data_IF_698545497147
#
_entry.id   IF_698545497147
#
_cell.length_a   1.000
_cell.length_b   1.000
_cell.length_c   1.000
_cell.angle_alpha   90.00
_cell.angle_beta   90.00
_cell.angle_gamma   90.00
#
_symmetry.space_group_name_H-M   'P 1'
#
loop_
_entity.id
_entity.type
_entity.pdbx_description
1 polymer ?
#
# COMPACT_ATOMS: atom_id res chain seq x y z
N UNK A 1 -8.77 7.68 34.45
CA UNK A 1 -8.27 8.06 32.55
C UNK A 1 -7.47 6.94 32.67
N UNK A 2 -6.87 5.84 31.71
CA UNK A 2 -5.56 5.52 31.55
C UNK A 2 -4.60 6.10 30.91
N UNK A 3 -3.57 6.34 31.44
CA UNK A 3 -2.39 7.33 31.24
C UNK A 3 -2.24 7.02 29.49
N UNK A 4 -2.29 7.42 28.86
CA UNK A 4 -2.02 7.17 27.35
C UNK A 4 -0.66 6.82 26.98
N UNK A 5 -0.56 5.74 26.34
CA UNK A 5 0.74 5.11 25.66
C UNK A 5 1.71 5.92 24.99
N UNK A 6 3.05 5.60 24.93
CA UNK A 6 4.15 5.93 24.42
C UNK A 6 4.40 4.96 23.40
N UNK A 7 4.05 5.98 22.16
CA UNK A 7 4.42 4.86 20.61
C UNK A 7 5.11 5.46 20.07
N UNK A 8 6.11 4.71 19.48
CA UNK A 8 7.32 4.76 18.15
C UNK A 8 6.55 4.16 16.84
N UNK A 9 6.87 4.64 15.96
CA UNK A 9 6.53 4.05 14.84
C UNK A 9 8.27 4.19 14.36
N UNK A 10 8.67 3.18 13.51
CA UNK A 10 10.48 2.89 12.92
C UNK A 10 9.72 2.50 11.63
N UNK A 11 9.57 3.32 10.69
CA UNK A 11 9.76 3.76 9.18
C UNK A 11 9.64 5.08 8.46
N UNK A 12 9.35 4.61 6.85
CA UNK A 12 9.10 6.17 6.30
C UNK A 12 8.38 6.89 6.84
N UNK A 13 8.49 8.69 6.52
CA UNK A 13 7.81 9.37 7.29
C UNK A 13 8.21 10.60 6.42
N UNK A 14 7.68 11.43 6.55
CA UNK A 14 7.71 12.83 5.85
C UNK A 14 9.71 13.17 6.37
N UNK A 15 10.42 13.47 5.26
CA UNK A 15 9.97 14.14 3.66
C UNK A 15 9.93 12.88 3.04
N UNK A 16 9.78 11.73 3.32
CA UNK A 16 9.75 10.69 2.18
C UNK A 16 8.34 10.55 1.54
N UNK A 17 8.47 10.17 0.35
CA UNK A 17 6.73 9.86 -0.06
C UNK A 17 6.27 8.49 -0.38
N UNK A 18 5.05 8.20 -0.86
CA UNK A 18 4.64 7.16 -1.17
C UNK A 18 4.05 6.28 -0.48
N UNK A 19 3.27 5.19 -0.61
CA UNK A 19 2.00 4.60 0.23
C UNK A 19 2.54 4.21 2.02
N UNK A 20 3.91 3.96 2.10
CA UNK A 20 4.24 3.69 3.07
C UNK A 20 4.09 4.61 4.31
N UNK A 21 4.89 5.85 3.77
CA UNK A 21 4.86 6.96 4.31
C UNK A 21 3.38 7.28 5.01
N UNK A 22 2.34 7.52 3.59
CA UNK A 22 1.07 7.94 3.94
C UNK A 22 0.41 6.96 5.36
N UNK A 23 0.53 6.06 5.01
CA UNK A 23 0.23 4.40 6.35
C UNK A 23 0.74 5.10 7.26
N UNK A 24 2.03 5.50 7.57
CA UNK A 24 2.70 5.44 8.66
C UNK A 24 2.06 6.58 9.76
N UNK A 25 1.78 7.43 8.99
CA UNK A 25 1.35 8.84 8.68
C UNK A 25 0.17 8.82 9.53
N UNK A 26 -0.87 8.08 9.21
CA UNK A 26 -2.24 8.22 8.96
C UNK A 26 -2.40 7.09 10.29
N UNK A 27 -1.62 6.27 10.41
CA UNK A 27 -1.39 5.17 11.71
C UNK A 27 -0.94 6.22 12.99
N UNK A 28 -0.03 6.79 12.72
CA UNK A 28 0.37 7.88 14.09
C UNK A 28 -1.05 8.73 14.50
N UNK A 29 -1.38 9.60 13.53
CA UNK A 29 -2.48 9.98 13.95
C UNK A 29 -3.78 9.07 14.68
N UNK A 30 -4.09 8.02 14.19
CA UNK A 30 -4.96 6.81 14.97
C UNK A 30 -4.61 6.60 16.06
N UNK A 31 -3.47 6.71 16.54
CA UNK A 31 -3.17 6.45 18.10
C UNK A 31 -3.28 7.75 19.03
N UNK A 32 -2.98 8.90 17.94
CA UNK A 32 -2.72 10.34 18.88
C UNK A 32 -4.36 10.52 19.07
N UNK A 33 -5.39 10.29 18.05
CA UNK A 33 -6.65 10.18 18.26
C UNK A 33 -7.57 9.47 19.37
N UNK A 34 -6.63 8.08 19.64
CA UNK A 34 -7.39 7.63 21.04
C UNK A 34 -6.18 7.89 21.95
N UNK A 35 -5.87 9.01 22.34
CA UNK A 35 -5.51 9.56 23.08
C UNK A 35 -3.35 9.30 23.85
N UNK A 36 -2.96 7.95 22.88
CA UNK A 36 -1.47 8.09 23.11
C UNK A 36 -0.81 8.75 22.44
N UNK A 37 0.72 8.97 22.85
CA UNK A 37 1.61 9.59 22.27
C UNK A 37 2.06 9.04 21.46
N UNK A 38 2.61 9.47 20.17
CA UNK A 38 3.11 8.83 19.01
C UNK A 38 4.01 10.09 18.24
N UNK A 39 5.42 9.27 18.22
CA UNK A 39 6.45 9.32 17.25
C UNK A 39 6.74 8.90 15.92
N UNK A 40 6.87 9.53 14.95
CA UNK A 40 7.58 8.55 13.99
C UNK A 40 9.13 8.76 13.80
N UNK A 41 10.15 7.64 13.62
CA UNK A 41 11.73 7.43 13.53
C UNK A 41 11.72 7.23 11.96
N UNK A 42 12.19 8.65 10.81
CA UNK A 42 11.83 8.59 9.49
C UNK A 42 13.20 7.78 9.35
N UNK A 43 13.38 8.14 7.45
CA UNK A 43 15.05 8.16 7.30
C UNK A 43 15.56 9.01 6.97
N UNK A 44 17.02 9.53 7.01
CA UNK A 44 17.49 10.54 6.47
C UNK A 44 18.38 10.08 5.05
N UNK A 45 18.30 9.07 4.93
CA UNK A 45 18.55 7.99 4.03
C UNK A 45 18.11 6.63 3.80
N UNK A 46 16.67 6.39 3.25
CA UNK A 46 16.23 4.96 2.73
C UNK A 46 16.99 4.35 1.77
N UNK A 47 17.14 4.50 0.74
CA UNK A 47 18.14 3.96 -0.08
C UNK A 47 19.14 4.84 -0.71
N UNK A 48 20.29 4.18 -0.85
CA UNK A 48 21.14 5.08 -1.82
C UNK A 48 20.84 5.22 -2.87
N UNK A 49 21.12 5.99 -3.45
CA UNK A 49 20.39 6.48 -5.26
C UNK A 49 20.23 5.69 -6.23
N UNK A 50 21.30 4.58 -6.29
CA UNK A 50 21.54 3.71 -7.61
C UNK A 50 20.54 2.65 -7.14
N UNK A 51 20.33 2.38 -6.08
CA UNK A 51 18.94 1.05 -5.58
C UNK A 51 17.64 1.88 -5.46
N UNK A 52 17.09 3.11 -6.25
CA UNK A 52 16.09 3.66 -6.05
C UNK A 52 15.28 3.79 -7.47
N UNK A 53 14.84 3.26 -7.89
CA UNK A 53 14.18 3.03 -9.69
C UNK A 53 13.66 4.64 -10.02
N UNK A 54 12.94 5.00 -8.82
CA UNK A 54 12.35 6.46 -9.18
C UNK A 54 12.66 7.61 -9.69
N UNK A 55 12.19 8.51 -9.74
CA UNK A 55 12.86 10.40 -10.11
C UNK A 55 13.33 10.44 -8.29
N UNK A 56 12.73 10.45 -7.86
CA UNK A 56 12.75 10.91 -6.11
C UNK A 56 11.97 10.38 -4.78
N UNK A 57 12.97 10.13 -4.02
CA UNK A 57 12.38 9.72 -2.57
C UNK A 57 11.51 10.61 -1.86
N UNK A 58 11.72 11.89 -2.37
CA UNK A 58 11.52 12.64 -1.75
C UNK A 58 10.21 13.34 -1.86
N UNK A 59 9.12 14.36 -1.44
CA UNK A 59 8.16 15.11 -1.28
C UNK A 59 8.70 17.18 -1.26
N UNK A 60 8.24 17.00 -2.01
CA UNK A 60 8.57 19.27 -1.41
C UNK A 60 6.68 19.76 -0.91
N UNK A 61 5.62 18.39 -0.61
CA UNK A 61 4.84 18.97 0.17
C UNK A 61 5.11 19.42 1.75
N UNK A 62 4.78 20.34 2.68
CA UNK A 62 5.13 20.59 3.59
C UNK A 62 4.82 19.39 4.95
N UNK A 63 5.51 19.52 5.81
CA UNK A 63 5.23 18.08 6.98
C UNK A 63 3.94 18.36 7.50
N UNK A 64 3.67 17.43 7.61
CA UNK A 64 2.15 17.11 8.17
C UNK A 64 2.10 17.77 9.35
N UNK A 65 0.99 18.58 9.87
CA UNK A 65 0.50 19.21 10.96
C UNK A 65 0.03 17.99 11.87
N UNK A 66 0.46 18.02 13.32
CA UNK A 66 0.45 17.26 14.24
C UNK A 66 1.04 16.30 14.61
N UNK A 67 1.68 16.15 13.46
CA UNK A 67 2.86 15.20 13.80
C UNK A 67 4.37 15.30 14.26
N UNK A 68 5.11 14.83 15.06
CA UNK A 68 6.31 14.65 15.13
C UNK A 68 6.62 13.30 14.64
N UNK A 69 7.95 13.90 13.83
CA UNK A 69 8.44 13.05 12.89
C UNK A 69 10.39 13.29 12.75
N UNK A 70 11.16 12.30 13.36
CA UNK A 70 12.56 12.23 13.58
C UNK A 70 13.58 11.50 11.92
N UNK A 71 13.52 12.67 11.06
CA UNK A 71 14.67 11.76 9.88
C UNK A 71 16.06 11.67 10.30
N UNK A 72 16.10 10.46 10.86
CA UNK A 72 17.48 10.22 12.01
C UNK A 72 17.98 9.40 11.02
N UNK A 73 17.72 8.21 10.55
CA UNK A 73 17.96 6.77 10.36
C UNK A 73 18.61 6.96 8.91
N UNK A 74 19.64 6.14 9.53
CA UNK A 74 20.48 6.07 7.78
C UNK A 74 20.49 4.78 7.73
N UNK A 75 20.04 4.16 6.24
CA UNK A 75 20.06 2.78 6.19
C UNK A 75 20.93 1.89 6.18
N UNK A 76 22.41 2.63 5.70
CA UNK A 76 23.79 2.01 5.39
C UNK A 76 25.16 2.42 6.13
N UNK A 77 24.19 3.16 7.35
CA UNK A 77 25.54 3.69 8.01
C UNK A 77 25.50 2.61 9.96
N UNK A 78 26.10 1.61 9.99
CA UNK A 78 26.24 1.37 11.20
C UNK A 78 26.60 2.11 12.42
N UNK A 79 27.46 3.02 12.55
CA UNK A 79 27.52 3.97 13.56
C UNK A 79 26.51 5.25 13.52
N UNK A 80 25.40 5.45 12.60
CA UNK A 80 24.08 6.03 13.02
C UNK A 80 23.74 5.27 13.62
N UNK A 81 23.13 3.95 13.73
CA UNK A 81 22.45 2.58 13.82
C UNK A 81 22.43 2.66 15.58
N UNK A 82 23.81 2.78 15.64
CA UNK A 82 24.18 2.49 17.19
C UNK A 82 23.32 4.31 17.72
N UNK A 83 23.55 5.14 17.13
CA UNK A 83 23.71 6.32 17.83
C UNK A 83 21.81 6.60 17.82
N UNK A 84 21.00 6.18 17.22
CA UNK A 84 19.70 5.75 16.91
C UNK A 84 19.26 4.93 18.03
N UNK A 85 19.47 3.83 17.95
CA UNK A 85 19.34 3.11 18.69
C UNK A 85 19.44 3.08 20.21
N UNK A 86 20.89 3.95 20.73
CA UNK A 86 20.71 4.37 22.05
C UNK A 86 19.51 5.89 22.17
N UNK A 87 19.23 6.66 21.16
CA UNK A 87 18.73 7.55 21.35
C UNK A 87 16.93 7.17 21.60
N UNK A 88 16.40 6.07 21.14
CA UNK A 88 15.09 5.81 20.79
C UNK A 88 15.34 4.92 22.05
N UNK A 89 16.13 3.83 22.92
CA UNK A 89 16.39 3.44 24.23
C UNK A 89 16.09 4.41 25.40
N UNK A 90 16.78 5.30 25.15
CA UNK A 90 16.37 6.66 26.34
C UNK A 90 15.36 7.33 26.42
N UNK A 91 14.33 7.25 25.13
CA UNK A 91 13.16 8.11 24.75
C UNK A 91 12.21 6.72 25.55
N UNK A 92 12.49 5.76 25.60
CA UNK A 92 11.47 4.53 26.37
C UNK A 92 10.15 5.01 26.14
N UNK A 93 10.16 4.47 24.21
CA UNK A 93 8.72 3.86 24.27
C UNK A 93 7.73 3.29 24.82
N UNK A 94 6.63 3.09 25.02
CA UNK A 94 5.99 1.61 25.40
C UNK A 94 6.07 0.66 24.34
N UNK A 95 5.97 1.03 23.26
CA UNK A 95 5.59 0.44 22.37
C UNK A 95 6.38 0.45 20.72
N UNK A 96 7.26 -0.31 20.30
CA UNK A 96 7.43 0.02 19.03
C UNK A 96 6.86 -0.66 17.89
N UNK A 97 6.39 0.04 17.10
CA UNK A 97 6.27 -0.81 15.53
C UNK A 97 6.99 -0.60 14.65
N UNK A 98 7.68 -1.40 14.39
CA UNK A 98 8.69 -1.01 12.99
C UNK A 98 8.27 -1.89 11.66
N UNK A 99 8.24 -1.12 10.28
CA UNK A 99 7.43 -1.12 9.55
C UNK A 99 8.81 -2.37 8.55
N UNK A 100 8.40 -3.57 8.16
CA UNK A 100 9.43 -4.16 7.46
C UNK A 100 8.97 -5.03 6.32
N UNK A 101 9.70 -4.42 4.89
CA UNK A 101 9.04 -4.28 3.58
C UNK A 101 10.75 -4.88 2.35
N UNK A 102 11.45 -5.20 2.95
CA UNK A 102 12.43 -5.24 2.08
C UNK A 102 13.79 -6.35 3.14
N UNK A 103 14.66 -7.12 3.14
CA UNK A 103 15.53 -7.87 3.50
C UNK A 103 16.88 -6.67 3.59
N UNK A 104 17.45 -5.62 2.92
CA UNK A 104 18.00 -4.89 3.23
C UNK A 104 18.14 -4.12 4.05
N UNK A 105 16.99 -3.90 4.67
CA UNK A 105 16.11 -2.75 5.92
C UNK A 105 17.02 -3.70 6.94
N UNK A 106 16.61 -4.85 6.92
CA UNK A 106 17.14 -5.83 8.24
C UNK A 106 18.43 -5.71 9.12
N UNK A 107 19.73 -5.44 8.76
CA UNK A 107 20.82 -5.39 9.58
C UNK A 107 20.30 -3.60 9.78
N UNK A 108 20.14 -3.14 9.63
CA UNK A 108 19.72 -1.54 10.07
C UNK A 108 18.61 -1.27 11.36
N UNK A 109 17.43 -2.00 11.08
CA UNK A 109 16.60 -2.02 12.02
C UNK A 109 16.66 -3.04 12.80
N UNK A 110 17.41 -3.73 12.50
CA UNK A 110 17.48 -5.76 13.37
C UNK A 110 18.60 -4.88 14.68
N UNK A 111 19.49 -4.07 14.09
CA UNK A 111 20.79 -3.25 15.36
C UNK A 111 20.11 -2.50 16.40
N UNK A 112 19.29 -1.64 15.59
CA UNK A 112 18.59 -0.11 16.01
C UNK A 112 17.81 -0.87 17.14
N UNK A 113 16.74 -1.76 16.81
CA UNK A 113 15.93 -2.95 17.76
C UNK A 113 16.45 -3.41 19.06
N UNK A 114 17.79 -4.32 18.80
CA UNK A 114 18.26 -5.08 19.76
C UNK A 114 18.96 -4.10 20.92
N UNK A 115 19.43 -2.86 20.03
CA UNK A 115 19.92 -1.65 21.26
C UNK A 115 18.94 -1.28 22.25
N UNK A 116 17.95 -0.97 21.56
CA UNK A 116 16.32 -0.73 22.26
C UNK A 116 15.92 -1.81 23.30
N UNK A 117 15.97 -2.94 22.89
CA UNK A 117 15.66 -3.85 23.64
C UNK A 117 16.67 -4.11 25.22
N UNK A 118 17.47 -3.77 25.54
CA UNK A 118 18.83 -3.44 26.71
C UNK A 118 17.80 -2.42 27.43
N UNK A 119 16.76 -1.82 27.23
CA UNK A 119 16.38 -0.97 28.03
C UNK A 119 15.42 -1.90 29.19
N UNK A 120 14.48 -2.88 28.61
CA UNK A 120 13.81 -3.82 29.36
C UNK A 120 12.49 -3.74 29.86
N UNK A 121 12.21 -2.23 28.74
CA UNK A 121 10.73 -1.95 29.12
C UNK A 121 10.24 -1.98 27.28
N UNK A 122 10.56 -1.35 26.47
CA UNK A 122 9.84 -1.19 25.26
C UNK A 122 9.45 -2.54 24.29
N UNK A 123 8.00 -2.45 24.03
CA UNK A 123 7.98 -3.82 23.25
C UNK A 123 7.67 -3.19 21.53
N UNK A 124 8.41 -4.27 20.73
CA UNK A 124 8.86 -4.41 20.11
C UNK A 124 7.63 -5.21 19.04
N UNK A 125 6.93 -4.74 18.22
CA UNK A 125 6.05 -5.23 17.14
C UNK A 125 6.41 -5.31 15.68
N UNK A 126 6.44 -5.93 14.69
CA UNK A 126 6.80 -5.96 13.37
C UNK A 126 5.82 -6.03 12.72
N UNK A 127 5.44 -4.68 11.59
CA UNK A 127 4.70 -4.41 10.82
C UNK A 127 5.13 -5.40 9.42
N UNK A 128 5.05 -6.65 9.09
CA UNK A 128 5.38 -6.87 7.69
C UNK A 128 4.92 -6.73 6.61
N UNK A 129 5.37 -6.18 5.32
CA UNK A 129 4.42 -6.12 4.32
C UNK A 129 5.10 -7.01 3.00
N UNK A 130 6.47 -7.66 3.11
CA UNK A 130 6.83 -8.85 3.31
C UNK A 130 8.04 -9.46 3.48
N UNK A 131 8.20 -10.65 3.70
CA UNK A 131 8.81 -11.91 4.44
C UNK A 131 9.65 -12.26 3.29
N UNK A 132 9.43 -12.67 2.41
CA UNK A 132 10.29 -13.30 1.44
C UNK A 132 9.92 -12.18 0.52
N UNK A 133 11.58 -11.68 -0.25
CA UNK A 133 11.47 -10.62 -1.38
C UNK A 133 10.91 -11.33 -2.53
N UNK A 134 10.13 -10.69 -3.53
CA UNK A 134 9.65 -11.24 -5.01
C UNK A 134 11.15 -11.79 -5.79
N UNK A 135 11.94 -11.00 -5.84
CA UNK A 135 13.32 -11.09 -6.17
C UNK A 135 14.54 -11.29 -5.32
N UNK A 136 14.94 -12.34 -5.25
CA UNK A 136 15.52 -13.31 -3.98
C UNK A 136 17.41 -12.73 -4.48
N UNK A 137 18.18 -12.14 -3.36
CA UNK A 137 19.46 -11.95 -3.69
C UNK A 137 19.86 -13.01 -2.59
N UNK A 138 21.39 -13.00 -2.64
CA UNK A 138 22.18 -13.68 -1.70
C UNK A 138 22.46 -12.87 -0.28
N UNK A 139 22.01 -13.49 0.67
CA UNK A 139 21.96 -12.85 1.87
C UNK A 139 20.96 -12.73 2.47
N UNK A 140 19.40 -12.25 2.00
CA UNK A 140 18.23 -12.06 2.05
C UNK A 140 17.58 -12.78 3.07
N UNK A 141 17.64 -13.86 3.40
CA UNK A 141 17.57 -14.71 4.27
C UNK A 141 17.96 -14.33 5.88
N UNK A 142 19.29 -14.44 5.79
CA UNK A 142 19.85 -13.74 6.95
C UNK A 142 19.60 -12.64 7.22
N UNK A 143 19.48 -11.46 6.60
CA UNK A 143 18.95 -9.87 6.69
C UNK A 143 17.49 -10.13 7.57
N UNK A 144 17.00 -10.82 6.75
CA UNK A 144 15.20 -11.25 7.74
C UNK A 144 15.03 -11.84 8.79
N UNK A 145 15.66 -13.29 9.01
CA UNK A 145 16.37 -13.63 10.26
C UNK A 145 16.67 -12.53 11.51
N UNK A 146 17.62 -11.94 10.91
CA UNK A 146 18.43 -10.77 12.11
C UNK A 146 17.21 -10.03 12.28
N UNK A 147 16.72 -9.75 11.35
CA UNK A 147 15.45 -8.48 11.74
C UNK A 147 14.45 -8.79 12.40
N UNK A 148 13.96 -10.32 12.59
CA UNK A 148 12.45 -10.77 13.28
C UNK A 148 13.54 -11.62 14.62
N UNK A 149 14.30 -11.62 14.54
CA UNK A 149 15.28 -12.31 15.59
C UNK A 149 15.22 -10.86 16.74
N UNK A 150 14.81 -9.60 16.52
CA UNK A 150 14.62 -8.68 17.35
C UNK A 150 13.60 -7.88 17.35
N UNK A 151 12.13 -8.60 17.14
CA UNK A 151 11.33 -8.07 17.15
C UNK A 151 10.17 -9.43 18.69
N UNK A 152 9.33 -8.91 19.09
CA UNK A 152 8.52 -9.79 20.36
C UNK A 152 7.34 -10.45 19.52
N UNK A 153 6.77 -9.45 18.74
CA UNK A 153 5.83 -9.80 18.12
C UNK A 153 5.74 -9.59 16.26
N UNK A 154 4.48 -9.78 15.99
CA UNK A 154 4.07 -9.36 14.56
C UNK A 154 2.71 -9.11 14.02
N UNK A 155 2.84 -8.21 13.13
CA UNK A 155 1.38 -8.21 12.57
C UNK A 155 1.68 -8.14 11.10
N UNK A 156 1.21 -8.51 10.39
CA UNK A 156 0.89 -9.21 8.98
C UNK A 156 -0.28 -8.78 8.11
N UNK A 157 -0.75 -8.15 6.64
CA UNK A 157 -1.63 -7.50 6.12
C UNK A 157 -2.13 -8.79 5.49
N UNK A 158 -1.21 -9.91 4.57
CA UNK A 158 -2.17 -10.72 3.88
C UNK A 158 -1.55 -12.37 4.33
N UNK A 159 -2.15 -13.62 4.48
CA UNK A 159 -2.03 -14.76 4.83
C UNK A 159 -1.13 -15.32 4.17
N UNK A 160 -0.86 -14.58 2.97
CA UNK A 160 0.74 -14.79 2.30
C UNK A 160 2.13 -14.93 3.31
N UNK A 161 1.65 -13.28 3.44
CA UNK A 161 3.05 -12.70 4.04
C UNK A 161 2.91 -13.64 5.65
N UNK A 162 1.69 -13.62 5.60
CA UNK A 162 1.59 -14.79 7.19
C UNK A 162 2.53 -16.03 7.15
N UNK A 163 1.87 -16.96 6.16
CA UNK A 163 2.61 -18.04 5.69
C UNK A 163 3.85 -17.70 5.64
N UNK A 164 4.61 -16.82 4.94
CA UNK A 164 5.97 -16.70 4.68
C UNK A 164 6.71 -16.27 6.11
N UNK A 165 6.15 -15.65 7.06
CA UNK A 165 6.76 -15.26 8.36
C UNK A 165 6.32 -16.38 8.87
N UNK A 166 5.53 -17.48 9.02
CA UNK A 166 5.63 -18.84 9.76
C UNK A 166 6.46 -19.98 9.46
N UNK A 167 6.95 -19.62 8.41
CA UNK A 167 8.23 -20.23 7.46
C UNK A 167 9.74 -20.15 8.09
N UNK A 168 9.85 -18.86 8.56
CA UNK A 168 11.27 -18.74 9.62
C UNK A 168 11.10 -18.36 11.15
N UNK A 169 9.52 -18.16 11.43
CA UNK A 169 9.50 -18.17 12.77
C UNK A 169 8.36 -18.66 13.34
N UNK A 170 8.58 -19.37 13.57
CA UNK A 170 7.18 -20.32 14.36
C UNK A 170 6.42 -20.10 15.93
N UNK A 171 7.10 -19.33 16.85
CA UNK A 171 7.35 -19.14 17.99
C UNK A 171 6.29 -18.01 18.70
N UNK A 172 7.22 -17.17 17.97
CA UNK A 172 6.81 -15.44 18.49
C UNK A 172 5.13 -15.27 18.03
N UNK A 173 4.50 -14.63 18.72
CA UNK A 173 3.38 -14.48 18.79
C UNK A 173 2.94 -13.63 17.63
N UNK A 174 1.87 -13.66 16.19
CA UNK A 174 1.59 -13.46 15.28
C UNK A 174 0.00 -13.09 15.01
N UNK A 175 -0.50 -12.12 14.64
CA UNK A 175 -1.57 -11.52 13.79
C UNK A 175 -2.13 -11.33 12.79
N UNK A 176 -2.75 -12.04 11.87
CA UNK A 176 -3.51 -11.08 10.18
C UNK A 176 -4.39 -10.39 10.77
N UNK A 177 -3.97 -8.59 10.30
CA UNK A 177 -5.12 -7.78 10.16
C UNK A 177 -5.07 -7.35 8.79
N UNK A 178 -6.79 -7.29 8.47
CA UNK A 178 -6.91 -6.31 7.22
C UNK A 178 -6.36 -5.46 7.32
N UNK A 179 -5.75 -4.91 5.89
CA UNK A 179 -5.07 -3.42 5.76
C UNK A 179 -6.52 -2.77 5.64
N UNK A 180 -6.30 -1.69 7.19
CA UNK A 180 -6.90 -0.66 6.91
C UNK A 180 -7.09 0.26 5.57
N UNK A 181 -8.29 0.60 5.86
CA UNK A 181 -8.75 1.56 4.73
C UNK A 181 -7.51 3.14 4.82
N UNK A 182 -7.69 3.87 3.39
CA UNK A 182 -6.71 4.99 3.15
C UNK A 182 -8.23 5.83 3.38
N UNK A 183 -8.34 6.79 4.25
CA UNK A 183 -9.25 8.01 4.74
C UNK A 183 -8.57 8.97 4.83
N UNK A 184 -7.22 8.94 4.29
CA UNK A 184 -6.41 10.53 3.96
C UNK A 184 -6.37 11.29 2.95
N UNK A 185 -7.35 10.80 1.83
CA UNK A 185 -7.07 10.95 0.51
C UNK A 185 -8.28 12.04 0.17
N UNK A 186 -8.89 12.70 1.23
CA UNK A 186 -10.26 13.17 1.45
C UNK A 186 -11.11 12.54 1.03
N UNK A 187 -12.72 13.36 1.58
CA UNK A 187 -13.94 12.38 0.98
C UNK A 187 -14.35 12.78 0.02
N UNK A 188 -15.54 11.73 -0.53
CA UNK A 188 -15.52 11.31 -1.96
C UNK A 188 -16.26 12.47 -2.45
N UNK A 189 -15.93 12.81 -3.81
CA UNK A 189 -16.68 14.08 -4.20
C UNK A 189 -17.68 13.19 -5.49
N UNK A 190 -18.63 14.03 -5.69
CA UNK A 190 -19.96 13.59 -7.19
C UNK A 190 -18.64 13.27 -8.16
N UNK A 191 -18.67 12.27 -8.94
CA UNK A 191 -18.87 11.57 -10.59
C UNK A 191 -18.38 12.68 -11.20
N UNK A 192 -19.54 13.61 -11.12
CA UNK A 192 -19.65 14.29 -12.19
C UNK A 192 -18.67 15.74 -11.73
N UNK A 193 -18.37 16.18 -11.06
CA UNK A 193 -17.36 16.80 -10.56
C UNK A 193 -16.29 16.94 -10.64
N UNK A 194 -15.65 15.28 -10.34
CA UNK A 194 -14.18 14.59 -10.49
C UNK A 194 -13.81 15.15 -11.99
N UNK A 195 -14.46 14.16 -13.02
CA UNK A 195 -14.34 14.06 -13.88
C UNK A 195 -14.53 15.96 -15.00
N UNK A 196 -15.15 16.71 -14.26
CA UNK A 196 -14.99 18.13 -14.76
C UNK A 196 -13.36 18.47 -14.74
N UNK A 197 -12.81 18.34 -13.33
CA UNK A 197 -11.74 18.11 -12.69
C UNK A 197 -10.41 17.84 -13.71
N UNK A 198 -10.74 16.75 -13.95
CA UNK A 198 -9.86 15.56 -14.37
C UNK A 198 -10.32 16.41 -16.67
N UNK A 199 -11.01 17.14 -16.64
CA UNK A 199 -11.08 17.37 -18.07
C UNK A 199 -12.07 16.03 -18.97
N UNK A 200 -12.70 15.19 -18.21
CA UNK A 200 -13.41 14.10 -18.87
C UNK A 200 -14.31 14.28 -19.20
N UNK A 201 -15.40 13.15 -20.16
CA UNK A 201 -16.35 13.15 -20.41
C UNK A 201 -17.34 13.01 -19.31
N UNK A 202 -18.67 13.28 -18.90
CA UNK A 202 -19.65 13.36 -17.33
C UNK A 202 -20.26 11.91 -18.04
N UNK A 203 -20.63 11.62 -19.55
CA UNK A 203 -21.24 10.46 -19.77
C UNK A 203 -20.54 9.32 -20.46
N UNK A 204 -18.87 9.33 -20.18
CA UNK A 204 -18.20 8.46 -20.35
C UNK A 204 -18.47 7.37 -19.44
N UNK A 205 -17.84 5.70 -20.25
CA UNK A 205 -17.70 4.81 -19.25
C UNK A 205 -16.46 4.94 -19.02
N UNK A 206 -15.64 4.85 -18.02
CA UNK A 206 -14.18 4.86 -17.79
C UNK A 206 -13.92 4.02 -16.41
N UNK A 207 -12.88 3.14 -17.09
CA UNK A 207 -12.17 2.01 -15.76
C UNK A 207 -11.02 3.13 -15.22
N UNK A 208 -10.84 2.40 -14.58
CA UNK A 208 -9.06 3.23 -13.87
C UNK A 208 -8.33 2.04 -13.33
N UNK A 209 -6.83 2.24 -13.74
CA UNK A 209 -5.77 1.74 -13.69
C UNK A 209 -5.30 2.34 -12.94
N UNK A 210 -4.25 2.54 -11.49
CA UNK A 210 -4.07 3.37 -10.35
C UNK A 210 -2.92 3.13 -10.04
N UNK A 211 -1.76 4.20 -10.41
CA UNK A 211 -0.84 3.90 -9.06
C UNK A 211 0.74 3.54 -9.80
N UNK A 212 1.75 3.45 -9.22
CA UNK A 212 2.98 3.34 -10.03
C UNK A 212 3.10 2.16 -11.35
N UNK A 213 3.73 2.25 -12.37
CA UNK A 213 3.34 1.24 -13.68
C UNK A 213 4.73 0.44 -13.60
N UNK A 214 4.50 -1.36 -13.17
CA UNK A 214 5.67 -2.23 -13.11
C UNK A 214 4.93 -3.51 -14.07
N UNK A 215 5.94 -4.02 -14.48
CA UNK A 215 5.40 -5.52 -15.34
C UNK A 215 4.48 -6.28 -14.43
N UNK A 216 4.96 -6.46 -12.61
CA UNK A 216 3.67 -7.45 -12.12
C UNK A 216 2.40 -7.04 -12.00
N UNK A 217 2.26 -5.52 -11.76
CA UNK A 217 0.73 -4.31 -12.11
C UNK A 217 -0.17 -4.86 -13.32
N UNK A 218 0.95 -5.76 -14.45
CA UNK A 218 -0.16 -6.50 -15.65
C UNK A 218 -0.89 -5.07 -16.81
N UNK A 219 -0.42 -3.91 -16.64
CA UNK A 219 -1.00 -2.91 -17.38
C UNK A 219 -0.76 -3.52 -18.99
N UNK A 220 -0.36 -3.61 -19.38
CA UNK A 220 0.24 -4.78 -20.55
C UNK A 220 -0.74 -5.58 -21.36
N UNK A 221 -1.28 -6.77 -19.58
CA UNK A 221 -2.39 -7.29 -20.49
C UNK A 221 -3.72 -6.57 -19.81
N UNK A 222 -3.97 -5.74 -19.38
CA UNK A 222 -4.75 -4.29 -19.56
C UNK A 222 -5.33 -3.62 -20.87
N UNK A 223 -3.89 -3.60 -21.42
CA UNK A 223 -4.44 -2.91 -22.81
C UNK A 223 -4.51 -4.09 -24.00
N UNK A 224 -3.86 -5.69 -24.13
CA UNK A 224 -4.22 -6.38 -24.96
C UNK A 224 -5.79 -6.34 -24.51
N UNK A 225 -6.48 -6.51 -23.22
CA UNK A 225 -7.59 -6.87 -22.67
C UNK A 225 -8.37 -5.42 -23.37
N UNK A 226 -8.26 -4.10 -23.69
CA UNK A 226 -8.49 -3.47 -24.09
C UNK A 226 -9.13 -3.13 -25.51
N UNK A 227 -7.98 -3.67 -26.42
CA UNK A 227 -8.25 -4.19 -27.93
C UNK A 227 -9.37 -5.07 -28.04
N UNK A 228 -9.92 -6.04 -27.68
CA UNK A 228 -11.32 -6.70 -27.43
C UNK A 228 -12.66 -5.33 -27.84
N UNK A 229 -12.90 -5.71 -29.48
CA UNK A 229 -13.56 -5.63 -30.11
C UNK A 229 -14.92 -5.35 -29.12
N UNK A 230 -15.76 -5.67 -28.10
CA UNK A 230 -16.32 -5.97 -27.22
C UNK A 230 -16.31 -4.74 -26.49
N UNK A 231 -15.32 -4.42 -25.69
CA UNK A 231 -14.85 -3.21 -25.08
C UNK A 231 -14.89 -2.23 -25.89
N UNK A 232 -14.53 -1.68 -27.38
CA UNK A 232 -14.80 -0.64 -28.08
C UNK A 232 -16.16 -0.54 -28.33
N UNK A 233 -17.00 -1.76 -28.84
CA UNK A 233 -18.33 -1.52 -28.88
C UNK A 233 -19.35 -0.62 -27.45
N UNK A 234 -18.77 -1.06 -26.68
CA UNK A 234 -19.72 -0.94 -25.64
C UNK A 234 -18.68 0.57 -24.96
N UNK A 235 -18.07 1.39 -25.88
CA UNK A 235 -17.86 2.86 -25.47
C UNK A 235 -16.85 2.82 -24.40
N UNK A 236 -16.27 1.67 -23.94
CA UNK A 236 -15.09 2.16 -22.76
C UNK A 236 -14.00 2.54 -22.79
N UNK A 237 -13.64 3.58 -21.77
CA UNK A 237 -12.26 4.02 -21.91
C UNK A 237 -11.27 3.68 -21.00
N UNK A 238 -10.31 3.54 -21.20
CA UNK A 238 -8.99 3.27 -19.98
C UNK A 238 -8.58 4.53 -19.11
N UNK A 239 -8.06 5.22 -18.27
CA UNK A 239 -8.01 5.69 -16.94
C UNK A 239 -6.50 5.42 -16.66
N UNK A 240 -5.16 5.88 -17.41
CA UNK A 240 -4.33 5.02 -16.61
C UNK A 240 -3.73 5.94 -15.87
N UNK A 241 -3.73 5.75 -14.67
CA UNK A 241 -3.31 7.30 -13.71
C UNK A 241 -1.90 6.44 -12.93
N UNK A 242 -0.71 7.05 -13.16
CA UNK A 242 0.68 6.89 -12.21
C UNK A 242 1.57 7.23 -13.09
N UNK A 243 3.09 7.10 -12.60
CA UNK A 243 4.30 7.25 -13.40
C UNK A 243 4.79 6.01 -13.66
N UNK A 244 5.35 6.13 -14.44
CA UNK A 244 6.43 4.52 -15.45
C UNK A 244 8.00 4.25 -14.26
N UNK A 245 7.84 3.30 -13.55
CA UNK A 245 8.85 2.47 -13.25
C UNK A 245 9.69 1.54 -14.15
N UNK A 246 9.28 1.79 -15.00
CA UNK A 246 9.58 0.68 -16.30
C UNK A 246 9.80 1.35 -17.95
N UNK A 247 10.83 0.85 -18.38
CA UNK A 247 10.77 1.85 -19.87
C UNK A 247 9.31 2.01 -20.46
N UNK A 248 8.81 3.07 -20.76
CA UNK A 248 7.55 3.66 -21.16
C UNK A 248 7.47 3.46 -22.85
N UNK A 249 8.77 3.15 -23.17
CA UNK A 249 8.39 3.10 -24.29
C UNK A 249 7.80 1.92 -24.99
N UNK A 250 7.72 0.41 -24.28
CA UNK A 250 7.17 -0.83 -24.48
C UNK A 250 5.81 -0.52 -24.53
N UNK A 251 5.26 0.26 -23.76
CA UNK A 251 3.88 0.30 -23.54
C UNK A 251 3.32 1.60 -24.93
N UNK A 252 3.98 2.54 -25.21
CA UNK A 252 3.56 3.18 -26.57
C UNK A 252 3.52 2.25 -27.26
N UNK A 253 4.74 1.48 -27.70
CA UNK A 253 4.55 0.54 -28.96
C UNK A 253 3.53 -0.25 -29.05
N UNK A 254 2.99 -1.05 -27.96
CA UNK A 254 1.83 -2.05 -27.44
C UNK A 254 0.74 -1.27 -28.36
N UNK A 255 0.48 0.16 -27.70
CA UNK A 255 -0.95 1.09 -27.77
C UNK A 255 -0.81 1.46 -28.94
N UNK A 256 -0.08 1.58 -29.94
CA UNK A 256 0.22 1.75 -31.57
C UNK A 256 -0.23 0.37 -32.14
N UNK A 257 0.46 -0.71 -31.81
CA UNK A 257 0.64 -2.21 -32.24
C UNK A 257 -1.55 -2.27 -32.43
N UNK A 258 -1.84 -2.02 -31.22
CA UNK A 258 -2.78 -2.13 -30.87
C UNK A 258 -4.05 -1.57 -31.12
N UNK A 259 -3.61 -0.48 -32.13
CA UNK A 259 -4.60 0.86 -32.65
C UNK A 259 -5.50 1.42 -31.34
N UNK A 260 -5.23 1.41 -29.92
CA UNK A 260 -6.61 1.00 -28.59
C UNK A 260 -6.62 3.14 -28.38
N UNK A 261 -5.06 3.67 -29.03
CA UNK A 261 -5.10 5.21 -28.36
C UNK A 261 -5.99 6.04 -28.37
N UNK A 262 -7.36 5.52 -28.85
CA UNK A 262 -8.61 6.49 -28.52
C UNK A 262 -9.18 6.28 -27.84
N UNK A 263 -9.04 5.04 -26.70
CA UNK A 263 -9.63 4.53 -26.12
C UNK A 263 -9.13 4.80 -24.31
N UNK A 264 -7.70 5.36 -24.53
CA UNK A 264 -7.11 5.53 -23.42
C UNK A 264 -6.67 6.89 -23.26
N UNK A 265 -6.64 7.30 -21.86
CA UNK A 265 -6.48 8.43 -21.46
C UNK A 265 -5.28 8.49 -20.01
N UNK A 266 -4.03 9.18 -20.67
CA UNK A 266 -2.83 8.64 -20.34
C UNK A 266 -2.60 10.03 -19.11
N UNK A 267 -2.37 9.54 -17.78
CA UNK A 267 -1.55 10.43 -16.82
C UNK A 267 -0.43 9.90 -15.92
N UNK A 268 0.18 9.87 -17.08
CA UNK A 268 1.44 9.04 -16.05
C UNK A 268 2.55 9.98 -15.83
N UNK A 269 2.41 10.61 -14.67
CA UNK A 269 2.94 11.59 -13.83
C UNK A 269 2.79 11.16 -12.63
N UNK A 270 3.58 11.57 -11.27
CA UNK A 270 2.76 11.22 -9.95
C UNK A 270 1.77 11.71 -9.93
N UNK A 271 1.21 11.34 -9.02
CA UNK A 271 -0.18 11.58 -8.61
C UNK A 271 -0.64 11.98 -7.31
N UNK A 272 -0.10 13.53 -7.09
CA UNK A 272 -0.10 13.69 -5.21
C UNK A 272 -1.61 12.89 -4.37
N UNK A 273 -1.30 12.83 -3.52
CA UNK A 273 -2.51 12.24 -2.94
C UNK A 273 -3.71 13.18 -2.62
N UNK A 274 -3.60 14.72 -2.66
CA UNK A 274 -4.34 15.55 -3.15
C UNK A 274 -5.47 15.31 -4.08
N UNK A 275 -4.75 14.96 -5.08
CA UNK A 275 -5.40 14.17 -6.51
C UNK A 275 -6.56 13.44 -6.24
N UNK A 276 -5.84 12.47 -6.00
CA UNK A 276 -6.01 10.81 -5.69
C UNK A 276 -7.92 10.54 -5.93
N UNK A 277 -8.30 11.21 -4.70
CA UNK A 277 -10.00 11.46 -5.12
C UNK A 277 -10.42 11.78 -6.34
N UNK A 278 -10.18 12.56 -7.30
CA UNK A 278 -10.64 12.99 -7.97
C UNK A 278 -10.56 11.64 -9.31
N UNK A 279 -9.81 11.11 -8.90
CA UNK A 279 -9.12 9.51 -10.02
C UNK A 279 -9.89 8.78 -9.87
N UNK A 280 -10.37 8.43 -8.43
CA UNK A 280 -11.06 7.29 -7.81
C UNK A 280 -12.68 7.61 -8.27
N UNK A 281 -13.34 9.05 -7.77
CA UNK A 281 -14.60 9.26 -7.58
C UNK A 281 -14.85 9.56 -9.40
N UNK A 282 -14.61 9.57 -10.46
CA UNK A 282 -14.10 9.65 -11.54
C UNK A 282 -14.17 8.75 -12.19
N UNK A 283 -13.88 7.24 -12.33
CA UNK A 283 -14.36 6.48 -11.97
C UNK A 283 -15.76 5.29 -12.20
N UNK A 284 -16.05 4.44 -13.04
CA UNK A 284 -16.79 3.64 -12.66
C UNK A 284 -16.62 2.63 -12.11
N UNK A 285 -14.99 1.94 -12.26
CA UNK A 285 -14.16 0.59 -11.24
C UNK A 285 -12.96 0.63 -11.81
N UNK A 286 -12.54 0.19 -11.10
CA UNK A 286 -10.88 0.02 -10.61
C UNK A 286 -10.66 -1.04 -10.87
N UNK A 287 -9.58 -1.54 -11.74
CA UNK A 287 -8.89 -2.69 -12.63
C UNK A 287 -7.74 -2.72 -12.55
N UNK A 288 -7.85 -3.83 -11.05
CA UNK A 288 -6.28 -4.29 -11.08
C UNK A 288 -5.88 -5.38 -12.08
N UNK A 289 -4.68 -5.23 -12.69
CA UNK A 289 -4.45 -6.61 -13.39
C UNK A 289 -3.58 -7.80 -13.24
N UNK A 290 -3.25 -7.99 -12.17
CA UNK A 290 -1.96 -7.85 -11.72
C UNK A 290 -1.04 -9.26 -11.92
N UNK A 291 -0.44 -9.58 -12.07
CA UNK A 291 0.18 -11.02 -12.28
C UNK A 291 0.80 -11.89 -11.19
N UNK A 292 1.16 -11.08 -9.84
CA UNK A 292 1.24 -11.34 -8.71
C UNK A 292 0.84 -10.18 -7.74
N UNK A 293 0.40 -10.33 -6.59
CA UNK A 293 0.13 -9.48 -5.65
C UNK A 293 0.40 -10.70 -4.09
N UNK A 294 0.79 -9.68 -3.22
CA UNK A 294 0.93 -9.88 -2.05
C UNK A 294 0.00 -9.47 -1.25
N UNK A 295 -0.29 -8.01 -1.28
CA UNK A 295 -0.91 -6.82 -1.05
C UNK A 295 -1.32 -5.71 -2.47
N UNK A 296 -2.31 -4.99 -2.09
CA UNK A 296 -2.56 -3.97 -2.95
C UNK A 296 -2.81 -2.92 -2.29
N UNK A 297 -1.92 -1.56 -2.48
CA UNK A 297 -2.47 -0.15 -1.59
C UNK A 297 -3.91 0.22 -2.82
N UNK A 298 -3.71 -0.18 -3.43
CA UNK A 298 -5.34 0.23 -4.56
C UNK A 298 -6.30 0.07 -4.15
N UNK A 299 -6.58 -1.32 -3.90
CA UNK A 299 -7.99 -1.81 -3.06
C UNK A 299 -8.68 -1.42 -2.01
N UNK A 300 -7.69 -1.04 -0.77
CA UNK A 300 -8.46 0.03 0.30
C UNK A 300 -8.56 1.40 -0.05
N UNK A 301 -7.71 2.26 -1.26
CA UNK A 301 -8.47 2.94 -2.06
C UNK A 301 -9.91 2.66 -2.24
N UNK A 302 -9.77 2.08 -3.47
CA UNK A 302 -11.14 1.50 -3.94
C UNK A 302 -12.39 1.23 -2.96
N UNK A 303 -11.97 0.98 -1.99
CA UNK A 303 -13.12 0.60 -0.35
C UNK A 303 -13.62 2.07 0.05
N UNK A 304 -12.31 2.85 0.10
CA UNK A 304 -12.97 4.22 0.72
C UNK A 304 -13.50 4.95 -0.09
N UNK A 305 -13.23 5.20 -1.25
CA UNK A 305 -14.07 5.59 -2.19
C UNK A 305 -15.23 4.88 -2.55
N UNK A 306 -15.41 3.75 -1.88
CA UNK A 306 -16.98 2.84 -2.38
C UNK A 306 -16.60 2.32 -3.87
N UNK A 307 -15.76 1.89 -4.69
CA UNK A 307 -15.12 1.91 -6.13
C UNK A 307 -15.23 0.83 -6.04
N UNK A 308 -16.08 -0.33 -6.93
CA UNK A 308 -15.96 -1.52 -7.33
C UNK A 308 -14.74 -1.93 -8.12
N UNK A 309 -14.60 -3.34 -7.76
CA UNK A 309 -12.90 -3.61 -8.84
C UNK A 309 -13.00 -5.21 -9.51
N UNK A 310 -12.22 -4.82 -10.86
CA UNK A 310 -12.03 -6.10 -11.41
C UNK A 310 -10.61 -6.26 -10.86
N UNK A 311 -10.04 -7.27 -10.38
CA UNK A 311 -9.07 -8.08 -9.93
C UNK A 311 -8.48 -9.47 -10.51
N UNK A 312 -7.60 -9.45 -10.97
CA UNK A 312 -6.65 -10.84 -10.94
C UNK A 312 -7.09 -12.26 -10.30
N UNK A 313 -7.12 -13.06 -10.09
CA UNK A 313 -7.12 -13.89 -9.50
C UNK A 313 -5.32 -14.82 -9.10
N UNK A 314 -5.17 -13.27 -7.99
CA UNK A 314 -3.43 -13.42 -7.87
C UNK A 314 -3.44 -13.04 -6.27
N UNK A 315 -2.33 -13.98 -5.69
CA UNK A 315 -2.03 -14.21 -4.46
C UNK A 315 -2.97 -13.41 -3.60
N UNK A 316 -3.08 -12.52 -2.45
CA UNK A 316 -4.50 -11.92 -2.27
C UNK A 316 -5.77 -11.24 -2.45
N UNK A 317 -5.41 -10.65 -3.64
CA UNK A 317 -6.34 -10.23 -4.11
C UNK A 317 -7.88 -10.54 -4.22
N UNK A 318 -8.21 -11.76 -4.15
CA UNK A 318 -9.48 -12.36 -4.65
C UNK A 318 -10.22 -12.57 -3.15
N UNK A 319 -9.09 -12.73 -2.12
CA UNK A 319 -9.48 -12.60 -0.58
C UNK A 319 -9.81 -10.77 -0.19
N UNK A 320 -9.37 -10.23 -0.75
CA UNK A 320 -9.53 -8.58 -0.66
C UNK A 320 -10.68 -8.23 -1.36
N UNK A 321 -10.70 -9.08 -2.67
CA UNK A 321 -12.38 -8.31 -3.26
C UNK A 321 -13.35 -9.63 -3.70
N UNK A 322 -14.27 -9.77 -2.33
CA UNK A 322 -14.66 -10.90 -2.56
C UNK A 322 -15.53 -11.03 -3.69
N UNK A 323 -15.51 -11.96 -4.32
CA UNK A 323 -16.06 -12.09 -5.70
C UNK A 323 -17.71 -11.76 -6.07
N UNK A 324 -18.32 -11.17 -7.07
CA UNK A 324 -19.75 -10.66 -7.33
C UNK A 324 -20.06 -9.95 -6.15
N UNK A 325 -18.95 -9.79 -5.09
CA UNK A 325 -19.42 -8.80 -3.85
C UNK A 325 -19.01 -7.44 -3.79
N UNK A 326 -17.41 -6.97 -4.10
CA UNK A 326 -16.83 -6.06 -3.87
C UNK A 326 -16.59 -5.81 -5.54
N UNK A 327 -16.53 -6.57 -6.12
CA UNK A 327 -16.06 -6.71 -7.48
C UNK A 327 -16.01 -7.90 -8.76
N UNK A 328 -14.95 -8.52 -9.39
CA UNK A 328 -15.00 -9.59 -10.13
C UNK A 328 -13.84 -9.75 -9.84
N UNK A 329 -13.73 -10.88 -10.50
CA UNK A 329 -12.45 -12.00 -9.96
C UNK A 329 -11.87 -12.50 -11.39
N UNK A 330 -10.62 -11.99 -12.46
CA UNK A 330 -10.65 -12.62 -13.69
C UNK A 330 -9.51 -13.55 -13.65
N UNK A 331 -9.15 -14.50 -14.09
CA UNK A 331 -7.92 -14.98 -14.73
C UNK A 331 -6.99 -13.96 -14.89
N UNK A 332 -5.80 -14.47 -15.10
CA UNK A 332 -4.11 -13.49 -15.82
C UNK A 332 -4.78 -13.64 -17.19
N UNK A 333 -5.47 -13.11 -17.77
CA UNK A 333 -5.39 -13.36 -19.00
C UNK A 333 -6.52 -12.10 -20.07
N UNK A 334 -5.95 -11.44 -21.07
CA UNK A 334 -6.74 -10.51 -21.26
C UNK A 334 -7.91 -10.62 -22.07
N UNK A 335 -8.82 -11.42 -21.84
CA UNK A 335 -10.00 -12.25 -22.63
C UNK A 335 -10.71 -12.13 -21.25
N UNK A 336 -10.16 -12.42 -20.31
CA UNK A 336 -10.98 -13.10 -19.11
C UNK A 336 -11.51 -11.55 -18.26
N UNK A 337 -10.18 -10.50 -18.09
CA UNK A 337 -9.98 -9.54 -17.85
C UNK A 337 -11.44 -8.37 -18.57
N UNK A 338 -11.13 -8.84 -20.16
CA UNK A 338 -12.08 -7.96 -20.81
C UNK A 338 -13.92 -8.08 -20.74
N UNK A 339 -13.73 -9.56 -20.19
CA UNK A 339 -15.05 -10.34 -19.92
C UNK A 339 -15.85 -9.93 -18.45
N UNK A 340 -14.60 -9.31 -17.93
CA UNK A 340 -14.77 -9.01 -16.46
C UNK A 340 -15.43 -7.76 -16.30
N UNK A 341 -14.72 -6.85 -17.22
CA UNK A 341 -15.07 -5.33 -17.68
C UNK A 341 -16.36 -5.28 -18.31
N UNK A 342 -17.01 -6.20 -19.30
CA UNK A 342 -18.31 -6.07 -19.53
C UNK A 342 -19.11 -6.46 -18.95
N UNK A 343 -19.04 -7.78 -17.95
CA UNK A 343 -19.90 -8.20 -17.24
C UNK A 343 -19.76 -7.23 -15.71
N UNK A 344 -19.27 -6.40 -15.25
CA UNK A 344 -19.32 -5.45 -14.51
C UNK A 344 -20.11 -4.10 -15.22
N UNK A 345 -20.10 -3.75 -16.05
CA UNK A 345 -20.76 -2.75 -17.20
C UNK A 345 -22.43 -3.23 -17.07
N UNK A 346 -22.63 -4.40 -17.15
CA UNK A 346 -23.99 -5.30 -17.18
C UNK A 346 -24.84 -5.17 -15.93
N UNK A 347 -24.18 -5.50 -14.63
CA UNK A 347 -24.31 -5.52 -13.53
C UNK A 347 -24.71 -4.41 -12.67
N UNK A 348 -24.09 -3.54 -12.95
CA UNK A 348 -23.93 -1.44 -12.68
C UNK A 348 -23.07 -1.71 -11.60
N UNK A 349 -22.56 -0.04 -11.84
CA UNK A 349 -22.04 0.31 -9.97
C UNK A 349 -23.27 -0.34 -8.92
N UNK A 350 -24.26 0.07 -8.62
CA UNK A 350 -25.14 0.25 -7.88
C UNK A 350 -25.40 -1.40 -7.09
N UNK A 351 -24.99 -2.33 -8.17
CA UNK A 351 -24.82 -3.83 -7.59
C UNK A 351 -23.93 -3.87 -6.96
N UNK A 352 -22.76 -3.21 -6.43
CA UNK A 352 -22.18 -3.80 -5.69
C UNK A 352 -21.78 -2.59 -4.59
N UNK A 353 -22.61 -1.68 -4.48
CA UNK A 353 -22.36 -0.69 -3.81
C UNK A 353 -22.45 -0.58 -2.30
N UNK A 354 -23.57 -1.70 -1.73
CA UNK A 354 -24.22 -2.08 -0.59
C UNK A 354 -22.99 -3.47 0.22
N UNK A 355 -22.52 -4.07 -0.68
CA UNK A 355 -21.24 -5.22 -0.24
C UNK A 355 -20.12 -3.87 -0.03
N UNK A 356 -19.59 -3.21 -0.28
CA UNK A 356 -18.76 -2.53 -0.91
C UNK A 356 -18.39 -1.95 0.63
N UNK A 357 -19.46 -1.25 1.37
CA UNK A 357 -20.22 -0.56 2.49
C UNK A 357 -19.95 -1.61 3.34
N UNK A 358 -20.16 -2.91 3.15
CA UNK A 358 -20.33 -3.60 4.88
C UNK A 358 -18.96 -4.10 4.77
N UNK A 359 -18.37 -4.60 3.12
CA UNK A 359 -17.10 -4.88 3.86
C UNK A 359 -15.61 -4.09 4.46
N UNK A 360 -16.25 -2.41 4.10
CA UNK A 360 -15.43 -1.58 4.02
C UNK A 360 -15.88 -1.25 5.92
N UNK A 361 -16.52 -1.62 6.49
CA UNK A 361 -16.99 -1.42 8.19
C UNK A 361 -15.83 -2.10 8.70
N UNK A 362 -15.14 -3.17 8.10
CA UNK A 362 -14.32 -4.42 8.78
C UNK A 362 -13.06 -4.35 8.26
N UNK A 363 -12.80 -3.20 7.91
CA UNK A 363 -11.44 -2.10 7.32
C UNK A 363 -10.80 -0.92 8.31
N UNK A 364 -11.24 -1.17 9.89
CA UNK A 364 -10.70 0.01 10.49
C UNK A 364 -9.56 0.06 10.83
N UNK A 365 -8.61 1.58 10.98
CA UNK A 365 -7.66 1.88 11.47
C UNK A 365 -7.66 1.51 12.89
N UNK A 366 -9.02 1.61 13.86
CA UNK A 366 -9.28 1.55 15.24
C UNK A 366 -8.81 -0.10 15.42
N UNK A 367 -9.53 -1.09 14.45
CA UNK A 367 -8.95 -2.40 14.86
C UNK A 367 -7.67 -2.91 14.61
N UNK A 368 -6.91 -2.15 14.07
CA UNK A 368 -5.07 -2.29 13.79
C UNK A 368 -4.31 -2.04 15.22
N UNK A 369 -4.51 -0.41 15.41
CA UNK A 369 -4.24 -0.25 16.78
C UNK A 369 -4.07 -1.09 18.15
N UNK A 370 -6.00 -1.50 17.92
CA UNK A 370 -6.30 -2.48 19.03
C UNK A 370 -5.26 -3.58 19.45
N UNK A 371 -5.39 -4.15 18.17
CA UNK A 371 -4.28 -5.45 17.56
C UNK A 371 -3.12 -5.36 18.18
N UNK A 372 -2.14 -4.46 18.13
CA UNK A 372 -0.78 -3.95 18.11
C UNK A 372 -0.79 -3.85 19.72
N UNK A 373 -1.82 -3.07 20.60
CA UNK A 373 -1.99 -2.49 21.56
C UNK A 373 -2.19 -3.73 22.50
N UNK A 374 -2.89 -5.10 21.83
CA UNK A 374 -2.86 -6.21 22.39
C UNK A 374 -1.64 -6.96 22.43
N UNK A 375 -1.39 -6.90 21.52
CA UNK A 375 0.19 -7.99 21.23
C UNK A 375 1.24 -7.67 22.36
N UNK A 376 1.47 -5.82 22.50
CA UNK A 376 2.62 -6.01 23.40
C UNK A 376 1.91 -5.94 24.82
N UNK A 377 0.76 -6.42 25.31
CA UNK A 377 0.50 -6.78 26.99
C UNK A 377 1.07 -8.71 26.65
N UNK A 378 0.57 -9.25 25.70
CA UNK A 378 1.11 -10.74 25.47
C UNK A 378 2.43 -10.71 25.94
N UNK A 379 3.07 -9.94 25.21
CA UNK A 379 4.93 -10.44 24.75
C UNK A 379 5.43 -9.40 25.87
#
# INVERSE_FOLDING_TARGET
MDKGRKIAIIGPGHPLRGGLTTFNQRLAREFIAQGDTCVIYSFSLQYPGFLFPGTSQYTDEPAPEGLTIHTIINSVNPLNWLKVGKRIARDRPDIILVRYWIPFMGPALGTILRIVRGNKHTRIIGLADNIIPHEKRPGDSVFTKYFIGSCHAFITMSEKVMADLRSLEKSKPARLVAHPLYDNFGEAVPKEVARQRLGLVVGDKIILFFGFIRKYKGLDILLEAMADPRIRQAGIKLLVAGEFYEDEKEYQEQIERLGISDLLILRTQFISDREVVHYFCAADVVVQPYRNATQSGVTPLAYHFEKPMVVTNVGGLPSMVPDHKCGLVAEVDPEAIATAILEFYQLGEAFFIPHLRSEKQKLSWSQLTDTIKSLANIT
#
